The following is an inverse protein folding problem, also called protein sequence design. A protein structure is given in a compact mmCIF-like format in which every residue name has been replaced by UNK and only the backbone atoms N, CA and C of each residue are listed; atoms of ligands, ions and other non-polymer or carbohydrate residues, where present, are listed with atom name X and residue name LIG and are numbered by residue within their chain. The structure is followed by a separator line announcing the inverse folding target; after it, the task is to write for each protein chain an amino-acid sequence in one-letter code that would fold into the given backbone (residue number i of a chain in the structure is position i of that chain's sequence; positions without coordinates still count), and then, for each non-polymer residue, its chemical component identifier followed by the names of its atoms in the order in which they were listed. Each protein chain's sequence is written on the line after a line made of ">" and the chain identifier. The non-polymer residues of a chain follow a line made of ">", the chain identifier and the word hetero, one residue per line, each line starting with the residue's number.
data_IF_198829428730
#
_entry.id   IF_198829428730
#
_cell.length_a   1.000
_cell.length_b   1.000
_cell.length_c   1.000
_cell.angle_alpha   90.00
_cell.angle_beta   90.00
_cell.angle_gamma   90.00
#
_symmetry.space_group_name_H-M   'P 1'
#
loop_
_entity.id
_entity.type
_entity.pdbx_description
1 polymer ?
#
# COMPACT_ATOMS: atom_id res chain seq x y z
N UNK A 1 -20.52 -29.70 3.59
CA UNK A 1 -20.12 -28.45 3.46
C UNK A 1 -19.02 -28.22 4.02
N UNK A 2 -18.36 -28.53 5.35
CA UNK A 2 -17.37 -28.36 5.80
C UNK A 2 -16.03 -29.26 5.47
N UNK A 3 -16.04 -29.89 4.06
CA UNK A 3 -15.02 -29.89 3.32
C UNK A 3 -14.68 -28.73 2.32
N UNK A 4 -15.59 -28.36 2.04
CA UNK A 4 -15.73 -26.89 1.07
C UNK A 4 -15.10 -26.30 1.62
N UNK A 5 -15.50 -25.78 3.16
CA UNK A 5 -14.60 -24.44 3.95
C UNK A 5 -13.28 -25.08 4.31
N UNK A 6 -13.21 -26.20 4.08
CA UNK A 6 -11.34 -26.41 4.50
C UNK A 6 -10.73 -26.33 3.09
N UNK A 7 -11.20 -26.50 2.42
CA UNK A 7 -10.51 -26.47 1.24
C UNK A 7 -10.00 -25.02 0.34
N UNK A 8 -11.32 -23.85 0.76
CA UNK A 8 -11.35 -22.86 0.63
C UNK A 8 -10.31 -22.22 1.55
N UNK A 9 -10.20 -22.45 2.28
CA UNK A 9 -8.77 -22.25 3.53
C UNK A 9 -7.90 -22.68 2.78
N UNK A 10 -7.50 -23.82 2.51
CA UNK A 10 -6.01 -24.17 2.59
C UNK A 10 -5.94 -23.18 0.45
N UNK A 11 -6.87 -23.39 -0.22
CA UNK A 11 -6.49 -22.56 -1.42
C UNK A 11 -5.93 -20.96 -0.80
N UNK A 12 -6.99 -20.76 -0.27
CA UNK A 12 -6.62 -19.12 -0.04
C UNK A 12 -5.09 -18.71 0.90
N UNK A 13 -4.58 -19.73 1.78
CA UNK A 13 -3.18 -19.92 2.16
C UNK A 13 -2.12 -20.12 1.61
N UNK A 14 -2.61 -20.75 0.29
CA UNK A 14 -1.60 -21.23 -0.74
C UNK A 14 -1.51 -19.89 -1.19
N UNK A 15 -2.29 -19.38 -2.06
CA UNK A 15 -2.53 -18.09 -2.97
C UNK A 15 -1.60 -16.97 -1.86
N UNK A 16 -1.99 -16.76 -0.93
CA UNK A 16 -1.02 -15.47 0.13
C UNK A 16 0.31 -16.08 0.57
N UNK A 17 0.36 -17.40 0.69
CA UNK A 17 2.38 -17.67 0.39
C UNK A 17 3.17 -17.50 -0.54
N UNK A 18 2.00 -17.70 -1.74
CA UNK A 18 2.96 -17.04 -3.17
C UNK A 18 2.59 -15.64 -3.58
N UNK A 19 1.63 -14.80 -2.92
CA UNK A 19 1.97 -13.65 -2.75
C UNK A 19 3.40 -12.87 -1.58
N UNK A 20 3.15 -13.45 -0.44
CA UNK A 20 4.50 -13.26 0.07
C UNK A 20 5.98 -13.36 -0.46
N UNK A 21 6.02 -14.78 -1.33
CA UNK A 21 7.07 -15.39 -2.27
C UNK A 21 7.61 -13.39 -3.11
N UNK A 22 5.95 -13.53 -3.81
CA UNK A 22 6.16 -12.18 -5.25
C UNK A 22 6.77 -11.04 -4.14
N UNK A 23 6.30 -10.59 -3.08
CA UNK A 23 6.90 -9.18 -2.66
C UNK A 23 8.29 -9.71 -1.94
N UNK A 24 8.59 -10.63 -1.54
CA UNK A 24 10.43 -11.16 -1.51
C UNK A 24 10.93 -10.72 -2.54
N UNK A 25 10.73 -11.24 -4.09
CA UNK A 25 10.92 -11.14 -4.92
C UNK A 25 11.11 -9.82 -5.59
N UNK A 26 10.37 -9.19 -5.46
CA UNK A 26 10.44 -7.69 -5.07
C UNK A 26 11.44 -6.73 -4.10
N UNK A 27 11.59 -7.43 -3.38
CA UNK A 27 12.60 -6.91 -2.73
C UNK A 27 12.53 -6.27 -1.05
N UNK A 28 11.23 -6.72 -1.19
CA UNK A 28 10.06 -5.83 0.02
C UNK A 28 10.71 -6.71 1.61
N UNK A 29 10.74 -7.79 0.85
CA UNK A 29 11.15 -8.48 2.33
C UNK A 29 12.70 -9.58 2.59
N UNK A 30 13.09 -8.63 3.72
CA UNK A 30 14.97 -9.35 3.36
C UNK A 30 14.57 -10.73 4.70
N UNK A 31 13.68 -11.16 4.80
CA UNK A 31 13.35 -12.00 5.74
C UNK A 31 12.48 -13.47 5.31
N UNK A 32 12.76 -14.46 5.51
CA UNK A 32 12.12 -15.48 4.96
C UNK A 32 10.72 -15.78 5.70
N UNK A 33 9.31 -15.12 5.11
CA UNK A 33 7.92 -14.76 5.90
C UNK A 33 7.05 -16.03 5.12
N UNK A 34 6.24 -17.24 6.28
CA UNK A 34 5.73 -17.98 5.94
C UNK A 34 4.18 -18.09 6.73
N UNK A 35 3.20 -18.15 5.89
CA UNK A 35 1.96 -18.47 6.78
C UNK A 35 0.94 -19.54 6.54
N UNK A 36 1.23 -20.39 7.37
CA UNK A 36 0.79 -21.76 7.33
C UNK A 36 -0.70 -21.60 8.21
N UNK A 37 -1.89 -22.48 7.63
CA UNK A 37 -2.98 -22.37 8.01
C UNK A 37 -3.19 -23.27 9.45
N UNK A 38 -2.77 -24.10 9.60
CA UNK A 38 -2.23 -25.16 10.66
C UNK A 38 -1.50 -24.17 12.22
N UNK A 39 -0.10 -23.86 11.69
CA UNK A 39 1.02 -23.71 12.72
C UNK A 39 1.00 -21.99 12.82
N UNK A 40 0.05 -20.93 12.04
CA UNK A 40 0.37 -20.01 12.17
C UNK A 40 1.41 -19.30 11.29
N UNK A 41 2.30 -18.25 11.80
CA UNK A 41 2.88 -17.31 11.35
C UNK A 41 4.36 -17.86 11.29
N UNK A 42 5.26 -18.57 10.65
CA UNK A 42 6.38 -18.40 10.38
C UNK A 42 7.33 -17.46 9.84
N UNK A 43 8.41 -17.54 10.43
CA UNK A 43 9.19 -15.77 10.89
C UNK A 43 10.57 -16.28 11.08
N UNK A 44 11.25 -16.13 9.83
CA UNK A 44 12.98 -16.47 9.63
C UNK A 44 13.98 -15.44 10.00
N UNK A 45 14.68 -15.91 10.01
CA UNK A 45 16.19 -14.94 10.22
C UNK A 45 16.30 -14.08 9.18
N UNK A 46 16.78 -12.42 9.36
CA UNK A 46 17.28 -11.96 8.30
C UNK A 46 18.62 -12.94 7.87
N UNK A 47 19.16 -12.80 6.61
CA UNK A 47 19.77 -13.54 6.00
C UNK A 47 20.41 -12.22 4.93
N UNK A 48 21.60 -12.79 4.16
CA UNK A 48 22.19 -12.10 3.52
C UNK A 48 21.56 -12.51 2.14
N UNK A 49 21.69 -13.80 1.94
CA UNK A 49 20.81 -14.49 1.01
C UNK A 49 19.35 -13.74 0.36
N UNK A 50 18.61 -13.69 1.19
CA UNK A 50 17.10 -12.82 1.48
C UNK A 50 17.16 -11.32 1.29
N UNK A 51 18.18 -10.79 0.85
CA UNK A 51 18.67 -9.35 0.40
C UNK A 51 19.36 -9.36 -1.49
N UNK A 52 19.75 -10.24 -1.38
CA UNK A 52 19.54 -10.36 -2.96
C UNK A 52 18.65 -10.02 -4.04
N UNK A 53 17.59 -9.77 -3.72
CA UNK A 53 16.43 -9.58 -4.72
C UNK A 53 16.35 -7.94 -4.53
N UNK A 54 16.51 -6.93 -3.12
CA UNK A 54 16.72 -5.83 -3.17
C UNK A 54 18.47 -5.27 -3.84
N UNK A 55 19.32 -6.46 -3.73
CA UNK A 55 20.40 -5.59 -4.40
C UNK A 55 19.97 -5.93 -6.38
N UNK A 56 19.32 -7.04 -6.58
CA UNK A 56 19.09 -7.14 -7.85
C UNK A 56 18.21 -5.79 -8.43
N UNK A 57 17.45 -5.53 -7.56
CA UNK A 57 16.70 -3.94 -7.67
C UNK A 57 16.86 -2.82 -7.80
N UNK A 58 18.19 -2.49 -7.17
CA UNK A 58 19.05 -1.60 -7.02
C UNK A 58 20.03 -1.43 -7.91
N UNK A 59 20.45 -2.89 -8.45
CA UNK A 59 21.18 -2.69 -9.65
C UNK A 59 20.59 -2.36 -10.97
N UNK A 60 19.30 -2.95 -11.39
CA UNK A 60 18.29 -3.22 -12.08
C UNK A 60 17.66 -1.36 -12.53
N UNK A 61 17.77 -0.79 -11.20
CA UNK A 61 17.30 0.77 -11.14
C UNK A 61 18.09 1.83 -12.04
N UNK A 62 19.70 1.60 -11.23
CA UNK A 62 20.54 1.53 -12.13
C UNK A 62 21.30 1.50 -13.48
N UNK A 63 21.32 -0.13 -13.67
CA UNK A 63 20.92 -0.07 -15.20
C UNK A 63 20.15 0.77 -15.57
N UNK A 64 18.96 1.06 -15.49
CA UNK A 64 17.80 1.55 -16.24
C UNK A 64 18.19 3.03 -16.05
N UNK A 65 18.88 3.78 -15.19
CA UNK A 65 19.12 5.37 -14.93
C UNK A 65 20.86 5.25 -16.43
N UNK A 66 21.32 4.14 -16.60
CA UNK A 66 22.60 4.04 -17.49
C UNK A 66 21.60 3.89 -18.81
N UNK A 67 20.72 3.21 -19.21
CA UNK A 67 19.91 3.24 -20.34
C UNK A 67 19.42 4.28 -20.89
N UNK A 68 18.60 4.67 -19.72
CA UNK A 68 17.70 6.11 -20.60
C UNK A 68 18.94 7.21 -20.69
N UNK A 69 20.25 7.58 -20.09
CA UNK A 69 20.80 8.63 -20.18
C UNK A 69 21.74 8.42 -21.55
N UNK A 70 21.87 6.62 -22.12
CA UNK A 70 22.28 6.07 -23.56
C UNK A 70 21.00 6.07 -24.53
N UNK A 71 20.37 6.69 -23.97
CA UNK A 71 18.65 6.62 -25.09
C UNK A 71 18.03 7.78 -25.26
N UNK A 72 18.69 9.49 -24.76
CA UNK A 72 18.40 10.38 -24.46
C UNK A 72 18.13 10.42 -25.50
N UNK A 73 18.65 11.05 -26.57
CA UNK A 73 18.27 11.05 -27.69
C UNK A 73 16.65 10.72 -28.60
N UNK A 74 16.26 9.75 -27.80
CA UNK A 74 15.49 8.78 -28.48
C UNK A 74 14.22 8.92 -27.44
N UNK A 75 14.84 9.41 -26.48
CA UNK A 75 13.96 9.42 -25.61
C UNK A 75 13.22 11.31 -25.16
N UNK A 76 13.82 11.81 -25.39
CA UNK A 76 14.00 13.34 -25.42
C UNK A 76 14.18 14.29 -26.38
N UNK A 77 15.10 13.72 -27.84
CA UNK A 77 15.24 14.55 -28.91
C UNK A 77 14.48 14.82 -29.44
N UNK A 78 13.99 16.42 -29.87
CA UNK A 78 13.02 16.94 -30.83
C UNK A 78 11.98 17.44 -30.15
N UNK A 79 11.88 16.88 -28.80
CA UNK A 79 10.94 17.74 -27.57
C UNK A 79 10.82 19.00 -27.15
N UNK A 80 9.75 19.47 -27.09
CA UNK A 80 9.66 20.91 -27.06
C UNK A 80 10.07 20.54 -25.28
N UNK A 81 10.69 22.44 -24.46
CA UNK A 81 11.52 22.12 -23.61
C UNK A 81 10.49 21.30 -22.52
N UNK A 82 9.19 21.67 -22.24
CA UNK A 82 8.21 21.74 -21.25
C UNK A 82 7.61 19.86 -21.16
N UNK A 83 7.74 19.59 -22.92
CA UNK A 83 7.21 18.20 -23.17
C UNK A 83 8.40 17.47 -22.90
N UNK A 84 9.83 17.69 -23.00
CA UNK A 84 10.85 16.82 -22.26
C UNK A 84 10.95 17.28 -20.93
N UNK A 85 10.39 18.29 -20.32
CA UNK A 85 10.90 18.60 -19.02
C UNK A 85 9.83 17.24 -18.15
N UNK A 86 8.63 17.50 -18.95
CA UNK A 86 7.03 16.00 -18.21
C UNK A 86 7.86 15.01 -18.29
N UNK A 87 8.47 14.67 -19.30
CA UNK A 87 9.20 13.11 -19.69
C UNK A 87 9.99 12.91 -18.71
N UNK A 88 11.03 14.00 -18.60
CA UNK A 88 12.23 14.00 -17.49
C UNK A 88 11.47 13.54 -16.22
N UNK A 89 10.80 14.37 -15.68
CA UNK A 89 10.47 14.37 -13.79
C UNK A 89 9.72 12.72 -14.21
N UNK A 90 8.94 12.60 -14.92
CA UNK A 90 7.90 11.28 -15.02
C UNK A 90 8.56 10.18 -14.58
N UNK A 91 10.13 10.23 -15.46
CA UNK A 91 11.10 9.02 -15.24
C UNK A 91 12.34 9.16 -13.87
N UNK A 92 12.38 10.21 -13.56
CA UNK A 92 12.82 10.55 -12.36
C UNK A 92 12.41 10.20 -11.41
N UNK A 93 10.85 10.85 -11.03
CA UNK A 93 10.42 10.37 -9.58
C UNK A 93 10.14 8.88 -9.54
N UNK A 94 9.81 8.10 -10.86
CA UNK A 94 9.36 6.86 -10.48
C UNK A 94 10.92 5.86 -10.14
N UNK A 95 11.90 5.97 -10.85
CA UNK A 95 13.45 5.73 -10.46
C UNK A 95 13.70 5.83 -8.96
N UNK A 96 13.80 7.30 -8.38
CA UNK A 96 13.88 7.50 -7.21
C UNK A 96 12.96 6.86 -6.17
N UNK A 97 11.76 6.64 -6.78
CA UNK A 97 10.52 5.53 -5.80
C UNK A 97 11.54 4.45 -5.50
N UNK A 98 11.73 3.41 -6.54
CA UNK A 98 12.54 2.62 -6.53
C UNK A 98 13.75 2.95 -5.52
N UNK A 99 14.68 3.70 -5.95
CA UNK A 99 16.17 3.60 -4.66
C UNK A 99 15.72 4.10 -3.44
N UNK A 100 14.19 4.66 -3.17
CA UNK A 100 13.83 4.75 -1.91
C UNK A 100 12.90 3.74 -1.10
N UNK A 101 12.16 3.12 -1.76
CA UNK A 101 11.47 1.92 -1.22
C UNK A 101 12.19 0.54 -1.50
N UNK A 102 13.88 0.62 -2.08
CA UNK A 102 14.51 -0.72 -1.62
C UNK A 102 15.66 -0.60 -0.44
N UNK A 103 15.91 1.00 -0.34
CA UNK A 103 16.54 1.84 1.12
C UNK A 103 15.74 1.32 1.96
N UNK A 104 14.38 1.97 2.11
CA UNK A 104 13.30 1.91 2.98
C UNK A 104 13.58 0.19 3.70
N UNK A 105 12.99 -0.62 3.03
CA UNK A 105 13.06 -2.10 2.87
C UNK A 105 14.52 -2.91 3.51
N UNK A 106 15.75 -2.11 3.13
CA UNK A 106 17.09 -2.27 3.30
C UNK A 106 16.88 -1.75 4.89
N UNK A 107 17.03 -0.77 5.43
CA UNK A 107 17.47 -0.04 6.66
C UNK A 107 16.26 -0.51 7.51
N UNK A 108 15.20 -0.59 6.90
CA UNK A 108 14.12 -0.98 8.12
C UNK A 108 13.58 -2.16 8.42
N UNK A 109 14.44 -3.11 7.92
CA UNK A 109 14.24 -4.96 8.25
C UNK A 109 13.98 -5.08 9.51
N UNK A 110 15.06 -4.49 10.99
CA UNK A 110 14.39 -5.03 11.79
C UNK A 110 13.01 -4.45 12.17
N UNK A 111 12.58 -3.20 12.06
CA UNK A 111 11.50 -2.49 12.04
C UNK A 111 10.11 -3.33 11.38
N UNK A 112 10.47 -4.03 10.04
CA UNK A 112 9.16 -4.93 9.17
C UNK A 112 9.25 -6.29 10.15
N UNK A 113 10.23 -6.83 10.73
CA UNK A 113 10.61 -7.98 11.10
C UNK A 113 9.45 -7.50 12.50
N UNK A 114 9.89 -6.88 13.61
CA UNK A 114 9.26 -6.16 14.05
C UNK A 114 7.67 -6.72 14.12
N UNK A 115 7.70 -5.79 13.41
CA UNK A 115 5.81 -5.90 12.72
C UNK A 115 4.83 -7.44 12.93
N UNK A 116 5.62 -8.17 12.38
CA UNK A 116 5.33 -9.38 11.99
C UNK A 116 5.46 -10.11 13.35
N UNK A 117 6.67 -10.41 14.03
CA UNK A 117 6.78 -11.01 15.76
C UNK A 117 5.82 -10.48 16.60
N UNK A 118 5.58 -8.98 16.61
CA UNK A 118 4.33 -8.67 17.43
C UNK A 118 2.71 -9.43 17.01
N UNK A 119 2.42 -9.47 15.92
CA UNK A 119 1.55 -9.88 14.98
C UNK A 119 1.59 -11.93 15.95
N UNK A 120 2.23 -12.03 15.47
CA UNK A 120 2.78 -13.43 15.96
C UNK A 120 2.57 -13.41 17.69
N UNK A 121 3.33 -12.88 18.42
CA UNK A 121 3.49 -12.86 19.80
C UNK A 121 1.36 -12.46 20.21
N UNK A 122 1.29 -11.61 19.40
CA UNK A 122 -0.68 -11.72 19.76
C UNK A 122 -1.20 -12.73 19.23
N UNK A 123 -0.94 -13.16 18.63
CA UNK A 123 -1.81 -14.74 17.93
C UNK A 123 -1.95 -15.66 19.26
N UNK A 124 -0.49 -16.18 19.31
CA UNK A 124 0.14 -16.86 20.26
C UNK A 124 -0.71 -17.00 21.62
N UNK A 125 -1.10 -15.35 21.98
CA UNK A 125 -1.38 -15.19 23.44
C UNK A 125 -2.69 -15.36 23.18
N UNK A 126 -3.71 -15.38 22.37
CA UNK A 126 -5.05 -15.15 21.72
C UNK A 126 -5.86 -16.23 21.43
N UNK A 127 -4.95 -17.17 21.19
CA UNK A 127 -5.19 -18.32 20.22
C UNK A 127 -5.78 -18.32 18.80
N UNK A 128 -5.13 -17.47 18.39
CA UNK A 128 -5.72 -16.85 16.60
C UNK A 128 -4.83 -16.99 15.92
N UNK A 129 -4.60 -16.81 14.57
CA UNK A 129 -3.85 -17.35 13.61
C UNK A 129 -2.69 -16.13 13.26
N UNK A 130 -3.30 -14.58 13.09
CA UNK A 130 -2.23 -13.59 12.96
C UNK A 130 -3.01 -12.14 13.65
N UNK A 131 -2.22 -11.83 14.64
CA UNK A 131 -2.64 -10.39 15.85
C UNK A 131 -4.23 -10.99 16.67
N UNK A 132 -5.17 -10.68 16.36
CA UNK A 132 -6.44 -10.71 16.93
C UNK A 132 -7.41 -11.58 16.04
N UNK A 133 -6.79 -11.90 14.99
CA UNK A 133 -7.61 -12.55 13.01
C UNK A 133 -7.55 -14.19 13.45
N UNK A 134 -8.53 -14.81 13.79
CA UNK A 134 -8.81 -16.55 13.26
C UNK A 134 -9.19 -16.58 11.97
N UNK A 135 -8.73 -18.22 11.51
CA UNK A 135 -8.53 -18.81 10.31
C UNK A 135 -9.35 -18.08 9.21
N UNK A 136 -10.77 -17.97 10.15
CA UNK A 136 -12.11 -17.96 9.17
C UNK A 136 -12.00 -16.76 8.18
N UNK A 137 -11.81 -15.97 9.32
CA UNK A 137 -11.58 -14.18 8.94
C UNK A 137 -10.64 -13.68 7.99
N UNK A 138 -9.09 -14.17 8.34
CA UNK A 138 -8.12 -13.85 7.60
C UNK A 138 -8.49 -14.44 6.40
N UNK A 139 -9.38 -15.90 5.69
CA UNK A 139 -9.09 -16.12 5.15
C UNK A 139 -10.22 -15.06 4.21
N UNK A 140 -11.22 -14.67 5.11
CA UNK A 140 -12.14 -13.85 4.17
C UNK A 140 -11.08 -12.62 3.29
N UNK A 141 -10.53 -12.02 4.51
CA UNK A 141 -9.94 -10.85 4.46
C UNK A 141 -8.64 -10.98 2.86
N UNK A 142 -8.19 -12.04 3.26
CA UNK A 142 -7.32 -12.67 2.35
C UNK A 142 -7.84 -12.47 0.83
N UNK A 143 -9.00 -13.23 0.41
CA UNK A 143 -9.50 -13.10 -0.46
C UNK A 143 -10.14 -11.88 -0.87
N UNK A 144 -10.47 -11.21 -0.33
CA UNK A 144 -11.29 -9.94 -0.77
C UNK A 144 -9.83 -8.85 -1.33
N UNK A 145 -8.68 -9.12 -0.41
CA UNK A 145 -7.26 -8.33 -0.71
C UNK A 145 -6.76 -9.27 -2.37
N UNK A 146 -7.07 -10.47 -2.27
CA UNK A 146 -6.24 -10.94 -3.88
C UNK A 146 -7.36 -10.85 -5.06
N UNK A 147 -8.73 -10.11 -4.78
CA UNK A 147 -9.70 -9.70 -5.50
C UNK A 147 -9.40 -8.43 -6.04
N UNK A 148 -8.60 -7.48 -5.27
CA UNK A 148 -8.38 -6.60 -5.38
C UNK A 148 -7.17 -6.52 -5.88
N UNK A 149 -6.19 -6.99 -5.94
CA UNK A 149 -4.86 -7.48 -6.78
C UNK A 149 -5.15 -7.88 -8.35
N UNK A 150 -6.10 -8.73 -8.01
CA UNK A 150 -6.76 -9.41 -9.53
C UNK A 150 -7.07 -8.10 -10.43
N UNK A 151 -7.82 -7.44 -9.48
CA UNK A 151 -8.45 -6.23 -10.56
C UNK A 151 -7.67 -5.16 -10.82
N UNK A 152 -6.67 -4.70 -10.14
CA UNK A 152 -5.25 -3.93 -10.15
C UNK A 152 -4.53 -4.96 -11.49
N UNK A 153 -4.02 -6.08 -11.15
CA UNK A 153 -3.89 -6.73 -12.59
C UNK A 153 -4.45 -6.65 -13.81
N UNK A 154 -5.44 -6.96 -13.66
CA UNK A 154 -6.12 -6.96 -14.86
C UNK A 154 -6.67 -5.80 -15.16
N UNK A 155 -6.07 -4.83 -14.49
CA UNK A 155 -6.27 -3.65 -15.24
C UNK A 155 -4.83 -3.01 -15.63
N UNK A 156 -4.01 -3.08 -15.56
CA UNK A 156 -2.76 -3.21 -15.46
C UNK A 156 -2.07 -3.44 -16.89
N UNK A 157 -2.73 -4.93 -16.89
CA UNK A 157 -2.45 -5.90 -17.93
C UNK A 157 -2.93 -5.88 -19.40
N UNK A 158 -4.66 -4.65 -19.27
CA UNK A 158 -5.02 -4.84 -20.62
C UNK A 158 -4.95 -3.55 -20.97
N UNK A 159 -4.33 -2.83 -20.01
CA UNK A 159 -3.55 -1.17 -20.76
C UNK A 159 -2.38 -1.54 -21.28
N UNK A 160 -1.67 -2.20 -20.32
CA UNK A 160 0.06 -2.50 -20.68
C UNK A 160 -0.08 -3.31 -22.50
N UNK A 161 -1.09 -4.17 -22.44
CA UNK A 161 -1.33 -4.84 -23.89
C UNK A 161 -2.12 -4.27 -24.86
N UNK A 162 -3.23 -3.08 -24.53
CA UNK A 162 -3.40 -2.15 -25.48
C UNK A 162 -2.12 -1.55 -25.73
N UNK A 163 -1.03 -0.79 -25.28
CA UNK A 163 -0.27 0.09 -25.60
C UNK A 163 1.20 -1.05 -26.11
N UNK A 164 1.08 -1.75 -26.16
CA UNK A 164 1.83 -3.04 -26.90
C UNK A 164 1.58 -2.94 -28.15
N UNK A 165 0.53 -3.31 -27.96
CA UNK A 165 -0.20 -3.68 -29.73
C UNK A 165 -0.42 -2.34 -30.38
N UNK A 166 -0.43 -1.10 -29.99
CA UNK A 166 -1.01 0.05 -30.77
C UNK A 166 0.04 0.95 -31.06
N UNK A 167 1.13 0.36 -30.33
CA UNK A 167 3.04 1.18 -30.49
C UNK A 167 3.32 1.07 -31.71
N UNK A 168 3.85 1.91 -32.51
CA UNK A 168 4.50 1.47 -33.61
C UNK A 168 6.46 1.17 -32.93
N UNK A 169 6.87 0.02 -33.39
CA UNK A 169 8.02 -0.23 -32.41
C UNK A 169 9.12 0.81 -32.85
N UNK A 170 10.21 1.64 -32.30
CA UNK A 170 11.24 2.12 -33.01
C UNK A 170 10.32 3.57 -32.56
N UNK A 171 9.73 4.14 -32.21
CA UNK A 171 8.95 5.40 -31.94
C UNK A 171 9.92 6.04 -30.60
N UNK A 172 9.82 7.41 -30.38
CA UNK A 172 9.82 7.68 -29.37
C UNK A 172 9.00 7.49 -28.08
N UNK A 173 7.65 7.41 -28.21
CA UNK A 173 6.57 6.91 -27.39
C UNK A 173 7.22 4.97 -27.24
N UNK A 174 7.41 4.45 -28.24
CA UNK A 174 7.84 2.96 -27.38
C UNK A 174 8.72 3.14 -26.49
N UNK A 175 10.08 3.81 -27.26
CA UNK A 175 10.92 3.73 -26.08
C UNK A 175 10.56 4.80 -24.72
N UNK A 176 10.23 6.00 -24.84
CA UNK A 176 9.33 6.19 -23.29
C UNK A 176 8.90 5.51 -22.40
N UNK A 177 7.42 4.86 -23.29
CA UNK A 177 7.15 3.42 -22.38
C UNK A 177 8.23 2.17 -22.13
N UNK A 178 8.74 1.81 -22.79
CA UNK A 178 9.79 1.00 -22.44
C UNK A 178 10.95 1.04 -21.31
N UNK A 179 10.92 2.07 -20.87
CA UNK A 179 11.85 2.89 -19.57
C UNK A 179 11.22 3.23 -18.23
N UNK A 180 9.89 3.55 -18.70
CA UNK A 180 9.02 3.84 -17.90
C UNK A 180 8.11 2.11 -17.62
N UNK A 181 7.97 1.51 -18.17
CA UNK A 181 7.47 0.11 -17.44
C UNK A 181 8.29 -0.42 -16.45
N UNK A 182 9.31 -0.50 -16.39
CA UNK A 182 10.08 -1.08 -14.69
C UNK A 182 9.27 -0.39 -13.29
N UNK A 183 10.43 1.23 -13.59
CA UNK A 183 9.65 2.15 -12.49
C UNK A 183 8.53 1.85 -12.03
N UNK A 184 7.14 1.86 -13.16
CA UNK A 184 5.76 2.25 -12.93
C UNK A 184 5.53 0.75 -12.43
N UNK A 185 6.00 -0.21 -12.88
CA UNK A 185 5.11 -1.74 -11.97
C UNK A 185 5.84 -1.40 -10.62
N UNK A 186 7.35 -1.26 -10.46
CA UNK A 186 7.58 -1.38 -9.29
C UNK A 186 6.92 -0.57 -8.42
N UNK A 187 7.01 0.75 -8.58
CA UNK A 187 5.71 1.65 -7.65
C UNK A 187 4.07 1.03 -7.70
N UNK A 188 3.62 0.40 -8.52
CA UNK A 188 2.47 -0.59 -8.38
C UNK A 188 2.15 -1.22 -7.39
N UNK A 189 3.07 -2.00 -7.23
CA UNK A 189 3.60 -3.24 -6.57
C UNK A 189 3.50 -2.89 -5.35
N UNK A 190 4.53 -1.88 -5.09
CA UNK A 190 4.47 -1.29 -3.64
C UNK A 190 3.75 -0.59 -3.06
N UNK A 191 2.38 0.04 -3.83
CA UNK A 191 0.72 0.37 -3.24
C UNK A 191 0.34 -0.86 -3.08
N UNK A 192 0.38 -1.79 -3.76
CA UNK A 192 0.07 -3.34 -3.03
C UNK A 192 0.12 -3.79 -1.92
N UNK A 193 1.67 -3.60 -1.80
CA UNK A 193 1.96 -4.06 -0.68
C UNK A 193 1.44 -3.52 0.27
N UNK A 194 1.94 -2.17 0.39
CA UNK A 194 1.24 -1.03 1.58
C UNK A 194 -0.23 -1.78 1.67
N UNK A 195 -1.24 -1.78 0.92
CA UNK A 195 -2.67 -1.86 0.93
C UNK A 195 -2.80 -3.43 1.57
N UNK A 196 -2.09 -4.23 2.06
CA UNK A 196 -2.13 -5.58 2.58
C UNK A 196 -2.08 -5.33 3.77
N UNK A 197 -1.10 -4.39 4.18
CA UNK A 197 -0.69 -4.10 5.95
C UNK A 197 -1.48 -2.91 6.38
N UNK A 198 -2.51 -2.30 5.73
CA UNK A 198 -3.62 -1.52 5.97
C UNK A 198 -4.88 -2.39 6.31
N UNK A 199 -4.95 -3.47 5.19
CA UNK A 199 -6.05 -4.74 5.06
C UNK A 199 -5.94 -5.71 6.37
N UNK A 200 -5.16 -5.74 6.75
CA UNK A 200 -4.44 -6.29 8.14
C UNK A 200 -4.68 -5.99 9.66
N UNK A 201 -4.43 -4.37 9.20
CA UNK A 201 -4.57 -3.34 10.56
C UNK A 201 -6.13 -3.57 10.59
N UNK A 202 -6.62 -2.61 9.67
CA UNK A 202 -8.41 -2.56 9.91
C UNK A 202 -8.89 -4.21 10.61
N UNK A 203 -8.56 -5.09 9.98
CA UNK A 203 -9.28 -6.26 10.38
C UNK A 203 -8.70 -6.85 11.79
N UNK A 204 -7.86 -6.06 12.15
CA UNK A 204 -7.05 -6.60 13.58
C UNK A 204 -7.97 -5.18 15.08
N UNK A 205 -8.34 -4.18 13.79
CA UNK A 205 -9.03 -3.33 14.75
C UNK A 205 -10.55 -3.39 14.80
N UNK A 206 -11.26 -4.11 13.67
CA UNK A 206 -12.69 -4.92 14.42
C UNK A 206 -12.75 -6.15 14.92
N UNK A 207 -11.38 -7.09 14.99
CA UNK A 207 -11.77 -7.99 16.00
C UNK A 207 -11.38 -7.38 16.96
N UNK A 208 -10.90 -6.75 17.82
CA UNK A 208 -10.52 -5.57 18.82
C UNK A 208 -11.96 -5.05 19.41
N UNK A 209 -12.67 -4.61 18.09
CA UNK A 209 -14.20 -3.82 18.59
C UNK A 209 -15.43 -4.97 18.84
N UNK A 210 -15.40 -5.87 18.02
CA UNK A 210 -15.71 -7.10 18.10
C UNK A 210 -15.77 -7.39 19.61
N UNK A 211 -14.87 -7.72 19.96
CA UNK A 211 -14.72 -8.06 21.75
C UNK A 211 -14.85 -7.41 22.72
N UNK A 212 -14.50 -5.59 22.38
CA UNK A 212 -15.02 -5.10 22.70
C UNK A 212 -16.88 -4.89 23.34
N UNK A 213 -17.34 -5.17 22.26
CA UNK A 213 -18.89 -4.90 22.11
C UNK A 213 -18.96 -6.55 22.99
N UNK A 214 -17.98 -7.54 22.62
CA UNK A 214 -19.45 -8.60 23.59
C UNK A 214 -19.19 -8.80 25.01
N UNK A 215 -17.77 -7.87 25.66
CA UNK A 215 -17.29 -7.56 26.74
C UNK A 215 -18.54 -6.29 27.45
N UNK A 216 -19.37 -5.61 26.60
CA UNK A 216 -20.24 -4.83 27.10
C UNK A 216 -21.87 -5.30 27.27
N UNK A 217 -21.68 -6.27 26.56
CA UNK A 217 -23.30 -7.90 26.61
C UNK A 217 -22.46 -8.30 27.59
N UNK A 218 -21.39 -9.19 28.35
CA UNK A 218 -21.37 -10.00 28.76
C UNK A 218 -20.83 -9.38 30.59
N UNK A 219 -20.23 -8.26 30.55
CA UNK A 219 -20.18 -7.39 31.88
C UNK A 219 -19.16 -7.72 32.47
N UNK A 220 -18.18 -8.92 31.76
CA UNK A 220 -16.71 -9.45 32.54
C UNK A 220 -15.51 -8.07 32.54
N UNK A 221 -16.19 -7.50 33.38
CA UNK A 221 -15.04 -6.09 33.96
C UNK A 221 -13.71 -6.30 33.58
N UNK A 222 -13.13 -7.32 34.32
CA UNK A 222 -11.84 -7.66 34.14
C UNK A 222 -11.42 -7.67 32.88
N UNK A 223 -11.84 -7.86 32.21
CA UNK A 223 -11.51 -7.81 30.56
C UNK A 223 -10.55 -6.30 30.07
N UNK A 224 -11.38 -5.34 30.31
CA UNK A 224 -11.27 -4.18 29.70
C UNK A 224 -9.72 -3.97 29.50
N UNK A 225 -9.12 -3.83 30.80
CA UNK A 225 -7.77 -3.58 30.77
C UNK A 225 -6.88 -4.65 29.67
N UNK A 226 -7.53 -5.98 29.42
CA UNK A 226 -6.69 -6.53 28.36
C UNK A 226 -6.89 -5.91 27.09
N UNK A 227 -8.07 -5.56 26.80
CA UNK A 227 -8.12 -5.03 25.42
C UNK A 227 -7.68 -3.65 25.17
N UNK A 228 -7.43 -2.92 26.60
CA UNK A 228 -6.99 -1.42 26.59
C UNK A 228 -5.26 -1.91 26.02
N UNK A 229 -4.64 -3.20 26.77
CA UNK A 229 -3.10 -3.51 26.40
C UNK A 229 -3.34 -4.07 25.18
N UNK A 230 -4.58 -5.30 24.65
CA UNK A 230 -4.32 -5.11 22.91
C UNK A 230 -4.30 -3.88 22.02
N UNK A 231 -4.94 -2.72 22.74
CA UNK A 231 -5.10 -1.69 22.00
C UNK A 231 -3.34 -1.03 21.71
N UNK A 232 -2.56 -0.94 22.61
CA UNK A 232 -1.21 -0.74 22.97
C UNK A 232 -0.10 -1.21 21.78
N UNK A 233 -0.68 -3.03 22.08
CA UNK A 233 0.23 -3.33 20.77
C UNK A 233 -0.27 -3.58 19.74
N UNK A 234 -1.38 -3.58 18.65
CA UNK A 234 -1.66 -2.67 17.59
C UNK A 234 -1.26 -1.33 17.14
N UNK A 235 -1.19 -0.40 18.71
CA UNK A 235 -0.40 1.00 17.89
C UNK A 235 0.91 0.64 17.20
N UNK A 236 1.39 -0.41 18.59
CA UNK A 236 3.50 -0.07 17.83
C UNK A 236 2.97 -0.95 16.76
N UNK A 237 2.12 -1.87 16.69
CA UNK A 237 2.14 -2.42 14.89
C UNK A 237 2.19 -1.12 13.94
N UNK A 238 1.02 -0.56 14.12
CA UNK A 238 0.85 0.58 13.34
C UNK A 238 1.91 1.81 13.27
N UNK A 239 2.29 2.02 14.28
CA UNK A 239 4.14 2.71 14.27
C UNK A 239 4.97 2.33 13.23
N UNK A 240 4.95 0.93 13.33
CA UNK A 240 6.16 0.62 12.23
C UNK A 240 5.74 0.52 11.33
N UNK A 241 4.51 0.20 10.63
CA UNK A 241 3.93 0.13 9.54
C UNK A 241 4.12 1.66 8.86
N UNK A 242 4.17 3.12 9.87
CA UNK A 242 4.14 3.92 9.37
C UNK A 242 5.84 4.48 9.59
N UNK A 243 6.67 4.36 9.84
CA UNK A 243 7.43 3.96 9.85
C UNK A 243 8.15 3.22 8.31
N UNK A 244 8.05 1.86 8.46
CA UNK A 244 8.56 1.44 7.23
C UNK A 244 8.12 1.62 5.50
N UNK A 245 6.59 1.91 5.88
CA UNK A 245 6.37 2.84 4.68
C UNK A 245 6.04 4.54 4.35
N UNK A 246 6.76 5.02 5.84
CA UNK A 246 6.77 6.31 5.51
C UNK A 246 7.19 7.34 4.46
N UNK A 247 8.63 7.53 3.86
CA UNK A 247 9.47 7.62 2.55
C UNK A 247 9.10 7.21 1.29
N UNK A 248 9.14 6.20 1.32
CA UNK A 248 8.95 5.21 0.06
C UNK A 248 7.39 5.75 -0.02
N UNK A 249 6.53 5.15 0.60
CA UNK A 249 4.93 5.93 0.19
C UNK A 249 4.69 7.38 -0.17
N UNK A 250 5.24 8.26 0.61
CA UNK A 250 5.61 9.36 0.39
C UNK A 250 6.38 9.81 -1.26
N UNK A 251 7.24 9.06 -1.84
CA UNK A 251 7.46 8.97 -2.93
C UNK A 251 6.76 8.23 -3.67
N UNK A 252 6.19 7.19 -3.57
CA UNK A 252 5.21 6.11 -4.48
C UNK A 252 3.49 6.98 -4.88
N UNK A 253 3.24 7.82 -3.89
CA UNK A 253 2.31 8.94 -3.97
C UNK A 253 2.79 9.90 -4.65
N UNK A 254 4.10 10.66 -4.42
CA UNK A 254 4.33 11.59 -5.66
C UNK A 254 4.76 10.96 -6.85
N UNK A 255 5.12 9.89 -7.41
CA UNK A 255 5.26 9.15 -8.49
C UNK A 255 3.92 8.91 -9.06
N UNK A 256 3.00 8.64 -8.02
CA UNK A 256 1.54 8.57 -9.02
C UNK A 256 0.98 9.84 -9.48
N UNK A 257 1.00 10.92 -8.48
CA UNK A 257 0.99 12.11 -8.99
C UNK A 257 1.47 12.89 -10.42
N UNK A 258 2.30 12.25 -10.33
CA UNK A 258 3.54 12.58 -11.47
C UNK A 258 3.06 12.14 -12.46
N UNK A 259 2.72 10.73 -12.37
CA UNK A 259 2.16 9.73 -13.83
C UNK A 259 0.71 10.66 -14.15
N UNK A 260 -0.19 10.64 -13.35
CA UNK A 260 -1.38 11.29 -13.32
C UNK A 260 -1.72 12.75 -14.11
N UNK A 261 -0.50 13.60 -13.46
CA UNK A 261 -0.65 15.02 -14.32
C UNK A 261 0.11 14.88 -15.59
N UNK A 262 1.41 14.09 -15.67
CA UNK A 262 1.79 13.93 -16.88
C UNK A 262 0.86 13.29 -18.18
N UNK A 263 0.62 12.41 -17.45
CA UNK A 263 -0.60 11.54 -18.75
C UNK A 263 -1.89 12.81 -19.21
N UNK A 264 -2.45 13.36 -18.54
CA UNK A 264 -3.28 14.50 -18.30
C UNK A 264 -2.40 15.73 -19.64
N UNK A 265 -1.28 15.97 -19.29
CA UNK A 265 -1.20 16.77 -19.99
C UNK A 265 -0.40 16.40 -21.37
N UNK A 266 -0.32 15.18 -21.31
CA UNK A 266 0.15 14.24 -23.11
C UNK A 266 -1.45 13.74 -23.25
N UNK A 267 -2.56 14.25 -22.44
CA UNK A 267 -3.94 14.08 -23.20
C UNK A 267 -4.18 15.28 -23.77
N UNK A 268 -4.15 16.36 -23.59
CA UNK A 268 -4.04 17.72 -24.08
C UNK A 268 -3.13 18.28 -24.99
N UNK A 269 -2.22 17.97 -25.03
CA UNK A 269 -0.80 18.40 -26.07
C UNK A 269 -1.55 17.65 -27.13
N UNK A 270 -1.43 16.16 -27.17
CA UNK A 270 -1.82 15.18 -28.16
C UNK A 270 -2.84 15.92 -29.04
N UNK A 271 -3.88 16.16 -28.08
CA UNK A 271 -5.62 16.73 -28.34
C UNK A 271 -5.39 18.28 -29.54
N UNK A 272 -4.53 19.25 -28.33
CA UNK A 272 -4.47 20.62 -29.14
C UNK A 272 -3.60 20.06 -30.56
N UNK A 273 -2.54 19.52 -30.55
CA UNK A 273 -1.83 18.88 -31.83
C UNK A 273 -2.94 18.29 -32.76
N UNK A 274 -3.64 17.57 -32.72
CA UNK A 274 -4.50 16.77 -33.52
C UNK A 274 -3.77 15.49 -33.90
N UNK A 275 -2.83 14.96 -32.89
CA UNK A 275 -2.04 14.00 -33.38
C UNK A 275 -3.08 12.53 -32.61
N UNK A 276 -3.05 11.49 -33.67
CA UNK A 276 -3.81 10.51 -33.74
C UNK A 276 -3.04 10.03 -32.07
N UNK A 277 -3.65 8.71 -31.68
CA UNK A 277 -3.87 8.05 -30.33
C UNK A 277 -3.64 8.76 -28.74
N UNK A 278 -4.59 9.90 -28.67
CA UNK A 278 -5.52 10.53 -27.79
C UNK A 278 -5.60 9.25 -26.99
N UNK A 279 -6.89 8.67 -27.45
CA UNK A 279 -7.56 7.54 -27.15
C UNK A 279 -6.57 6.45 -26.32
N UNK A 280 -5.28 6.05 -26.92
CA UNK A 280 -4.25 5.39 -26.17
C UNK A 280 -3.62 5.82 -24.82
N UNK A 281 -3.58 7.36 -24.83
CA UNK A 281 -2.95 7.80 -23.69
C UNK A 281 -4.12 8.16 -22.50
N UNK A 282 -5.06 8.33 -22.98
CA UNK A 282 -6.49 8.22 -22.35
C UNK A 282 -6.45 6.83 -21.50
N UNK A 283 -5.86 5.60 -21.82
CA UNK A 283 -6.03 4.58 -21.33
C UNK A 283 -4.99 4.53 -20.40
N UNK A 284 -3.86 4.92 -20.60
CA UNK A 284 -2.69 4.94 -20.22
C UNK A 284 -2.66 5.60 -18.51
N UNK A 285 -3.72 6.92 -18.31
CA UNK A 285 -4.13 7.27 -17.10
C UNK A 285 -4.92 5.89 -16.38
N UNK A 286 -5.81 5.52 -16.60
CA UNK A 286 -6.50 4.74 -15.92
C UNK A 286 -5.96 3.65 -14.80
N UNK A 287 -4.43 2.86 -15.01
CA UNK A 287 -4.07 2.27 -13.70
C UNK A 287 -4.12 3.18 -12.49
N UNK A 288 -3.27 3.98 -12.17
CA UNK A 288 -3.13 4.67 -11.62
C UNK A 288 -4.25 5.26 -10.38
N UNK A 289 -5.39 5.90 -11.07
CA UNK A 289 -6.59 6.12 -10.41
C UNK A 289 -6.97 4.90 -9.93
N UNK A 290 -7.08 4.05 -10.25
CA UNK A 290 -7.47 2.48 -9.58
C UNK A 290 -6.88 1.70 -8.45
N UNK A 291 -5.56 2.04 -8.57
CA UNK A 291 -4.95 1.55 -7.24
C UNK A 291 -4.85 2.20 -6.28
N UNK A 292 -4.92 3.86 -6.53
CA UNK A 292 -5.15 4.87 -5.73
C UNK A 292 -6.83 4.82 -5.08
N UNK A 293 -7.17 4.36 -5.74
CA UNK A 293 -8.57 4.34 -5.13
C UNK A 293 -8.94 3.05 -4.23
N UNK A 294 -8.50 1.81 -4.39
CA UNK A 294 -8.22 0.80 -3.87
C UNK A 294 -7.81 1.26 -2.36
N UNK A 295 -6.34 1.85 -2.68
CA UNK A 295 -5.87 2.25 -1.31
C UNK A 295 -6.81 3.43 -0.31
N UNK A 296 -6.69 3.98 -0.82
CA UNK A 296 -8.15 5.03 -0.25
C UNK A 296 -9.38 4.46 0.33
N UNK A 297 -10.00 3.87 -0.76
CA UNK A 297 -11.29 2.93 0.04
C UNK A 297 -10.56 2.06 1.08
N UNK A 298 -9.24 1.66 1.49
CA UNK A 298 -8.87 0.66 2.49
C UNK A 298 -8.06 1.28 3.95
N UNK A 299 -7.49 2.63 3.64
CA UNK A 299 -7.35 3.78 4.21
C UNK A 299 -8.88 3.85 5.45
N UNK A 300 -9.85 4.31 3.92
CA UNK A 300 -11.83 4.69 4.97
C UNK A 300 -11.88 3.48 5.89
N UNK A 301 -11.52 2.41 5.07
CA UNK A 301 -12.20 1.61 6.36
C UNK A 301 -11.23 1.25 7.59
N UNK A 302 -10.06 1.38 7.22
CA UNK A 302 -9.12 1.64 8.52
C UNK A 302 -9.52 2.57 9.65
N UNK A 303 -9.71 3.68 9.18
CA UNK A 303 -10.34 5.37 9.54
C UNK A 303 -11.63 4.28 10.56
N UNK A 304 -12.70 3.72 10.20
CA UNK A 304 -13.88 3.22 10.21
C UNK A 304 -14.01 2.67 11.29
N UNK A 305 -12.76 1.23 11.33
CA UNK A 305 -12.87 0.53 11.91
C UNK A 305 -12.30 1.10 13.49
N UNK A 306 -11.21 2.07 13.48
CA UNK A 306 -10.86 3.00 14.22
C UNK A 306 -11.44 3.72 14.97
N UNK A 307 -12.68 4.39 14.69
CA UNK A 307 -13.70 5.41 14.85
C UNK A 307 -14.71 4.43 15.75
N UNK A 308 -14.69 3.14 15.18
CA UNK A 308 -15.77 1.97 15.54
C UNK A 308 -15.33 1.70 17.42
N UNK A 309 -14.09 1.26 17.23
CA UNK A 309 -13.41 0.81 18.79
C UNK A 309 -13.66 2.17 19.63
N UNK A 310 -13.00 3.35 19.08
CA UNK A 310 -13.31 4.83 20.35
C UNK A 310 -14.68 4.51 20.63
N UNK A 311 -15.86 4.79 19.25
CA UNK A 311 -17.27 5.03 19.94
C UNK A 311 -17.76 3.96 20.60
N UNK A 312 -17.06 2.46 20.48
CA UNK A 312 -17.82 1.07 21.29
C UNK A 312 -17.42 1.96 23.12
N UNK A 313 -15.84 1.97 23.34
CA UNK A 313 -15.54 1.75 24.45
C UNK A 313 -16.13 3.87 24.99
N UNK A 314 -16.69 4.44 24.23
CA UNK A 314 -17.39 6.12 24.79
C UNK A 314 -19.07 5.37 25.19
N UNK A 315 -19.50 4.62 24.33
CA UNK A 315 -21.10 3.45 24.71
C UNK A 315 -21.02 2.72 25.87
N UNK A 316 -19.71 2.40 26.39
CA UNK A 316 -19.39 0.99 27.65
C UNK A 316 -20.14 2.12 28.74
N UNK A 317 -21.11 1.78 29.38
CA UNK A 317 -21.64 1.94 30.44
C UNK A 317 -21.77 1.15 31.81
N UNK A 318 -20.91 1.54 32.56
CA UNK A 318 -20.09 0.87 33.83
C UNK A 318 -21.01 1.14 35.05
N UNK A 319 -21.81 1.80 35.10
CA UNK A 319 -22.89 1.96 36.09
C UNK A 319 -22.05 2.65 37.00
N UNK A 320 -22.38 1.94 38.43
CA UNK A 320 -21.51 3.15 39.25
C UNK A 320 -19.96 2.44 39.81
N UNK A 321 -19.15 1.60 39.10
CA UNK A 321 -18.30 1.07 39.30
C UNK A 321 -17.03 1.89 39.17
N UNK A 322 -16.89 2.72 40.01
CA UNK A 322 -15.58 3.46 40.27
C UNK A 322 -14.72 3.39 39.26
N UNK A 323 -13.81 1.93 39.42
CA UNK A 323 -12.87 1.64 39.20
C UNK A 323 -12.65 1.40 37.43
N UNK A 324 -14.13 0.88 37.44
CA UNK A 324 -14.39 0.76 35.51
C UNK A 324 -14.21 1.87 34.87
N UNK A 325 -15.18 2.70 35.56
CA UNK A 325 -15.05 4.27 35.18
C UNK A 325 -13.61 5.12 34.82
N UNK A 326 -12.81 4.61 35.76
CA UNK A 326 -11.13 5.32 35.71
C UNK A 326 -10.57 4.88 34.57
N UNK A 327 -11.07 2.72 34.23
CA UNK A 327 -10.41 2.37 33.44
C UNK A 327 -10.88 2.71 32.11
N UNK A 328 -11.72 2.92 31.73
CA UNK A 328 -12.81 3.44 30.59
C UNK A 328 -12.34 5.12 30.67
N UNK A 329 -11.84 5.84 31.36
CA UNK A 329 -10.90 7.13 30.76
C UNK A 329 -9.95 6.95 30.48
N UNK A 330 -9.29 5.99 31.43
CA UNK A 330 -7.58 5.59 30.81
C UNK A 330 -7.55 5.71 29.23
N UNK A 331 -8.27 4.17 29.07
CA UNK A 331 -8.70 3.65 27.79
C UNK A 331 -8.91 4.72 26.52
N UNK A 332 -9.78 5.67 26.99
CA UNK A 332 -10.30 6.68 25.90
C UNK A 332 -9.22 7.81 26.08
N UNK A 333 -8.98 8.42 27.44
CA UNK A 333 -7.76 8.98 26.75
C UNK A 333 -6.05 8.43 25.96
N UNK A 334 -5.79 7.18 26.03
CA UNK A 334 -4.86 6.32 25.27
C UNK A 334 -5.51 6.20 24.16
N UNK A 335 -6.84 6.25 23.75
CA UNK A 335 -7.60 6.35 22.20
C UNK A 335 -7.10 7.61 21.24
N UNK A 336 -7.62 8.90 22.45
CA UNK A 336 -7.18 10.21 22.31
C UNK A 336 -5.56 10.19 22.02
N UNK A 337 -4.94 9.78 22.73
CA UNK A 337 -3.27 10.39 22.66
C UNK A 337 -2.56 9.55 21.87
N UNK A 338 -2.98 8.37 21.25
CA UNK A 338 -2.26 7.40 20.59
C UNK A 338 -3.56 6.30 19.18
N UNK A 339 -4.05 7.81 19.25
CA UNK A 339 -4.93 7.17 17.97
C UNK A 339 -3.90 6.57 16.83
N UNK A 340 -4.38 5.34 16.72
CA UNK A 340 -3.99 4.69 15.01
C UNK A 340 -4.30 5.23 14.05
N UNK A 341 -3.45 5.81 13.08
CA UNK A 341 -3.64 6.71 12.44
C UNK A 341 -2.39 6.01 10.83
N UNK A 342 -2.81 6.09 9.77
CA UNK A 342 -2.10 5.70 8.63
C UNK A 342 -1.41 7.16 8.64
N UNK A 343 0.02 7.29 8.79
CA UNK A 343 0.71 8.36 8.05
C UNK A 343 2.02 8.00 7.07
N UNK A 344 2.41 9.09 6.36
CA UNK A 344 3.72 8.98 5.70
C UNK A 344 4.74 9.61 6.78
N UNK A 345 5.14 8.94 7.26
CA UNK A 345 5.92 10.21 8.76
C UNK A 345 5.79 11.63 8.93
N UNK A 346 4.57 11.81 8.99
CA UNK A 346 3.58 13.04 9.31
C UNK A 346 3.74 13.60 8.05
N UNK A 347 4.50 13.53 6.91
CA UNK A 347 4.47 14.56 5.93
C UNK A 347 2.74 14.71 5.49
N UNK A 348 1.97 13.50 5.52
CA UNK A 348 0.30 13.54 4.84
C UNK A 348 0.01 12.21 5.90
N UNK A 349 -1.51 12.37 5.60
CA UNK A 349 -2.49 11.40 6.40
C UNK A 349 -2.96 10.27 5.21
N UNK A 350 -2.95 9.29 4.95
CA UNK A 350 -4.14 8.68 4.47
C UNK A 350 -5.07 8.44 4.33
N UNK A 351 -6.04 10.07 3.99
CA UNK A 351 -7.50 10.15 4.09
C UNK A 351 -7.66 10.56 2.92
N UNK A 352 -9.48 10.65 2.54
CA UNK A 352 -9.84 11.38 1.64
C UNK A 352 -9.21 12.72 1.42
N UNK A 353 -8.72 13.34 1.93
CA UNK A 353 -7.99 14.30 1.87
C UNK A 353 -6.69 14.83 0.77
N UNK A 354 -6.46 13.50 0.79
CA UNK A 354 -5.32 13.20 0.65
C UNK A 354 -5.63 13.12 -1.50
N UNK A 355 -6.95 12.63 -1.79
CA UNK A 355 -7.81 12.98 -3.02
C UNK A 355 -7.77 14.33 -3.55
N UNK A 356 -8.26 14.86 -2.64
CA UNK A 356 -8.59 16.00 -3.09
C UNK A 356 -7.20 16.78 -3.26
N UNK A 357 -6.61 16.95 -1.96
CA UNK A 357 -5.15 17.63 -2.77
C UNK A 357 -4.49 16.75 -4.08
N UNK A 358 -4.15 15.92 -4.04
CA UNK A 358 -3.77 15.03 -5.54
C UNK A 358 -4.54 15.78 -6.68
N UNK A 359 -6.27 15.83 -6.77
CA UNK A 359 -7.28 16.35 -7.85
C UNK A 359 -6.54 18.01 -7.99
N UNK A 360 -6.35 18.77 -7.22
CA UNK A 360 -5.73 20.10 -6.68
C UNK A 360 -4.72 20.29 -7.84
N UNK A 361 -3.61 19.40 -7.13
CA UNK A 361 -2.31 19.44 -7.37
C UNK A 361 -2.06 19.35 -8.99
N UNK A 362 -2.69 18.60 -9.46
CA UNK A 362 -2.45 17.95 -10.73
C UNK A 362 -3.47 18.95 -12.02
N UNK A 363 -4.41 19.33 -11.07
CA UNK A 363 -5.48 20.40 -12.23
C UNK A 363 -4.32 21.88 -12.08
N UNK A 364 -3.86 21.83 -11.14
CA UNK A 364 -2.61 22.97 -10.98
C UNK A 364 -1.52 23.20 -12.04
N UNK A 365 -0.66 21.74 -11.85
CA UNK A 365 0.15 21.68 -12.54
C UNK A 365 0.09 20.95 -14.11
N UNK A 366 -1.18 21.16 -14.44
CA UNK A 366 -1.62 20.64 -15.41
C UNK A 366 -1.81 22.34 -16.64
N UNK A 367 -2.35 22.72 -15.89
CA UNK A 367 -3.25 24.31 -16.08
C UNK A 367 -1.33 25.19 -16.59
N UNK A 368 -0.30 25.38 -15.45
CA UNK A 368 0.38 25.56 -15.50
C UNK A 368 1.43 25.14 -16.85
N UNK A 369 1.28 23.75 -16.88
CA UNK A 369 2.51 22.93 -17.88
C UNK A 369 1.69 24.03 -19.77
N UNK A 370 0.56 23.77 -19.09
CA UNK A 370 -0.34 24.78 -20.26
C UNK A 370 -0.02 25.75 -20.94
N UNK A 371 0.20 26.33 -19.67
CA UNK A 371 0.20 27.99 -20.28
C UNK A 371 1.40 28.60 -20.69
N UNK A 372 2.56 27.47 -20.16
CA UNK A 372 4.53 27.41 -20.52
C UNK A 372 4.23 26.80 -22.14
N UNK A 373 3.25 26.46 -22.32
CA UNK A 373 3.12 25.41 -23.71
C UNK A 373 2.66 26.16 -24.91
N UNK A 374 1.87 26.88 -24.39
CA UNK A 374 1.06 27.76 -25.44
C UNK A 374 2.06 29.51 -25.44
#
# INVERSE_FOLDING_TARGET
>A
MASVRKLFILVTFGAFSWLLLLFQLFGFFNFPLKLHHADGLAIGEHRWSSSVWSILHLASAVISGILAKRHYNYLFGGLMLTDAMNNYFKYVIGLLTIFVTVADSWFEVETHRSIWLRYRALATRNGTILGLIGRDELARVLLRYFFAILTIVAVCALVEFTIYNQLTPGTQWHWFWLHNFYPYTFSHVRHVFHLLHISLMASNLRQLQRKLVALHQTGERERLEEYRALYGELWQINEGINELFGFSQACNIASSFAQMAFDLYWVYAMWQKQQRGVELQIFCFVPTPVIIGFLMHAAKKHQLEMDAVQGTVLDMNFGLDAEMVKLRFYFLHQLLRNRIKLTAKDIFDYDYTLIRTLVIVILTYVIIFIEIAD
#
